data_IF_953216124421
#
_entry.id   IF_953216124421
#
_cell.length_a   1.000
_cell.length_b   1.000
_cell.length_c   1.000
_cell.angle_alpha   90.00
_cell.angle_beta   90.00
_cell.angle_gamma   90.00
#
_symmetry.space_group_name_H-M   'P 1'
#
loop_
_entity.id
_entity.type
_entity.pdbx_description
1 polymer ?
#
# COMPACT_ATOMS: atom_id res chain seq x y z
N UNK A 1 0.61 11.10 -24.06
CA UNK A 1 -0.09 10.13 -23.45
C UNK A 1 -1.32 10.07 -22.39
N UNK A 2 -1.33 10.86 -21.45
CA UNK A 2 -2.41 11.38 -21.24
C UNK A 2 -3.99 11.27 -21.43
N UNK A 3 -3.78 12.43 -22.79
CA UNK A 3 -5.22 12.54 -23.55
C UNK A 3 -5.57 11.47 -24.36
N UNK A 4 -4.46 10.45 -24.78
CA UNK A 4 -5.16 9.18 -25.48
C UNK A 4 -5.77 8.24 -24.68
N UNK A 5 -5.32 8.04 -23.73
CA UNK A 5 -5.42 7.03 -22.41
C UNK A 5 -7.17 8.05 -22.21
N UNK A 6 -7.18 8.97 -21.70
CA UNK A 6 -8.31 9.98 -21.33
C UNK A 6 -9.48 9.92 -22.52
N UNK A 7 -9.46 9.88 -23.81
CA UNK A 7 -10.06 9.43 -24.75
C UNK A 7 -10.28 8.08 -25.06
N UNK A 8 -9.69 6.83 -25.08
CA UNK A 8 -9.99 5.84 -24.98
C UNK A 8 -11.23 5.15 -23.78
N UNK A 9 -10.89 6.24 -22.55
CA UNK A 9 -11.73 5.80 -21.27
C UNK A 9 -12.81 6.55 -21.85
N UNK A 10 -13.28 7.22 -21.92
CA UNK A 10 -14.16 8.14 -22.13
C UNK A 10 -15.35 7.33 -23.93
N UNK A 11 -14.36 6.98 -24.89
CA UNK A 11 -15.04 6.02 -25.74
C UNK A 11 -15.72 4.80 -24.64
N UNK A 12 -15.32 4.18 -24.08
CA UNK A 12 -15.41 3.49 -23.32
C UNK A 12 -16.70 3.41 -22.17
N UNK A 13 -17.35 4.80 -21.95
CA UNK A 13 -17.84 5.05 -20.85
C UNK A 13 -18.10 5.82 -19.83
N UNK A 14 -16.81 6.51 -20.00
CA UNK A 14 -16.30 6.95 -18.40
C UNK A 14 -17.33 7.76 -18.65
N UNK A 15 -17.65 8.59 -17.88
CA UNK A 15 -18.35 10.18 -16.87
C UNK A 15 -17.99 10.94 -15.68
N UNK A 16 -18.76 11.36 -15.77
CA UNK A 16 -18.29 12.59 -14.66
C UNK A 16 -16.84 12.81 -14.31
N UNK A 17 -15.78 12.37 -15.13
CA UNK A 17 -14.51 13.02 -14.86
C UNK A 17 -14.06 14.42 -15.46
N UNK A 18 -13.93 15.11 -14.96
CA UNK A 18 -12.63 16.19 -15.56
C UNK A 18 -11.01 16.56 -15.93
N UNK A 19 -10.75 15.74 -15.38
CA UNK A 19 -9.19 15.28 -15.82
C UNK A 19 -8.72 14.05 -15.08
N UNK A 20 -7.92 13.54 -15.80
CA UNK A 20 -7.08 12.62 -15.91
C UNK A 20 -5.53 12.67 -15.47
N UNK A 21 -5.19 12.37 -14.66
CA UNK A 21 -3.55 12.19 -13.79
C UNK A 21 -3.24 10.66 -13.93
N UNK A 22 -1.60 10.78 -13.91
CA UNK A 22 -1.23 9.53 -14.13
C UNK A 22 -0.05 9.67 -13.20
N UNK A 23 0.10 8.25 -12.72
CA UNK A 23 1.25 8.48 -11.30
C UNK A 23 2.03 7.29 -11.78
N UNK A 24 2.95 7.01 -10.88
CA UNK A 24 3.83 5.44 -11.01
C UNK A 24 3.63 5.14 -9.46
N UNK A 25 3.03 4.99 -8.70
CA UNK A 25 2.62 5.25 -6.68
C UNK A 25 2.22 3.55 -6.83
N UNK A 26 3.15 2.88 -6.72
CA UNK A 26 2.75 1.07 -6.50
C UNK A 26 2.00 0.42 -5.47
N UNK A 27 1.47 1.79 -5.03
CA UNK A 27 0.04 1.12 -3.97
C UNK A 27 -1.30 1.81 -4.59
N UNK A 28 -1.37 3.06 -4.96
CA UNK A 28 -2.67 3.18 -5.65
C UNK A 28 -2.77 2.83 -7.27
N UNK A 29 -3.44 2.42 -7.45
CA UNK A 29 -3.70 1.82 -8.99
C UNK A 29 -4.95 2.80 -9.75
N UNK A 30 -5.84 3.53 -8.50
CA UNK A 30 -7.10 3.82 -9.66
C UNK A 30 -7.55 4.76 -8.51
N UNK A 31 -7.65 5.69 -8.56
CA UNK A 31 -8.36 6.39 -7.45
C UNK A 31 -9.42 7.69 -8.21
N UNK A 32 -10.48 8.23 -7.69
CA UNK A 32 -11.42 8.82 -8.02
C UNK A 32 -11.45 10.01 -6.84
N UNK A 33 -11.50 11.32 -6.83
CA UNK A 33 -11.64 12.41 -5.94
C UNK A 33 -12.13 13.75 -6.52
N UNK A 34 -12.93 14.26 -6.21
CA UNK A 34 -13.77 15.56 -6.86
C UNK A 34 -13.62 15.62 -8.54
N UNK A 35 -14.28 14.63 -8.88
CA UNK A 35 -14.18 14.53 -10.90
C UNK A 35 -12.59 14.39 -10.86
N UNK A 36 -11.57 14.16 -10.29
CA UNK A 36 -9.97 13.73 -10.76
C UNK A 36 -10.21 12.92 -10.82
N UNK A 37 -9.54 12.12 -11.88
CA UNK A 37 -9.07 10.42 -11.90
C UNK A 37 -7.61 10.28 -12.01
N UNK A 38 -7.42 9.30 -11.28
CA UNK A 38 -5.64 9.15 -10.55
C UNK A 38 -5.47 7.77 -11.28
N UNK A 39 -4.80 7.63 -12.22
CA UNK A 39 -4.48 6.58 -12.81
C UNK A 39 -3.39 5.91 -12.44
N UNK A 40 -2.89 4.69 -12.22
CA UNK A 40 -1.60 4.23 -12.28
C UNK A 40 -0.97 4.36 -14.26
N UNK A 41 -0.02 4.81 -14.41
CA UNK A 41 0.96 5.05 -15.65
C UNK A 41 0.45 3.77 -16.71
N UNK A 42 0.69 2.81 -16.30
CA UNK A 42 1.01 1.08 -16.77
C UNK A 42 -0.54 1.00 -17.13
N UNK A 43 -1.52 1.46 -17.08
CA UNK A 43 -3.22 1.09 -17.50
C UNK A 43 -2.99 2.07 -19.05
N UNK A 44 -1.69 3.50 -19.28
CA UNK A 44 -1.68 3.74 -20.97
C UNK A 44 -1.91 2.59 -21.58
N UNK A 45 -1.07 1.43 -21.50
CA UNK A 45 -0.67 0.43 -22.54
C UNK A 45 -1.77 -1.00 -22.01
N UNK A 46 -3.05 -0.43 -21.59
CA UNK A 46 -4.15 -1.40 -21.19
C UNK A 46 -4.23 -2.09 -22.24
N UNK A 47 -4.95 -3.43 -22.70
CA UNK A 47 -6.17 -4.05 -23.19
C UNK A 47 -7.35 -2.86 -23.16
N UNK A 48 -8.69 -2.80 -23.66
CA UNK A 48 -9.75 -1.72 -23.77
C UNK A 48 -10.40 -2.78 -22.21
N UNK A 49 -10.31 -4.45 -22.26
CA UNK A 49 -11.14 -5.09 -21.30
C UNK A 49 -10.52 -4.60 -20.05
N UNK A 50 -9.43 -4.45 -19.57
CA UNK A 50 -8.69 -4.02 -18.97
C UNK A 50 -9.04 -2.28 -18.21
N UNK A 51 -9.85 -1.34 -19.07
CA UNK A 51 -9.58 -0.27 -19.41
C UNK A 51 -11.31 -0.29 -18.83
N UNK A 52 -12.23 -1.20 -19.25
CA UNK A 52 -13.24 -1.12 -19.24
C UNK A 52 -13.92 -1.62 -17.45
N UNK A 53 -12.65 -2.62 -17.08
CA UNK A 53 -13.02 -2.39 -15.53
C UNK A 53 -13.09 -1.19 -15.19
N UNK A 54 -12.04 -0.40 -15.53
CA UNK A 54 -11.68 0.63 -14.72
C UNK A 54 -13.40 1.59 -14.43
N UNK A 55 -13.93 1.59 -15.68
CA UNK A 55 -15.31 2.06 -15.95
C UNK A 55 -15.75 1.52 -15.02
N UNK A 56 -16.33 0.17 -15.04
CA UNK A 56 -16.97 -0.96 -14.15
C UNK A 56 -16.94 -0.48 -12.34
N UNK A 57 -15.48 -0.11 -12.37
CA UNK A 57 -15.39 0.18 -10.95
C UNK A 57 -15.65 1.36 -10.28
N UNK A 58 -15.78 2.48 -11.29
CA UNK A 58 -15.74 3.77 -10.88
C UNK A 58 -17.43 4.09 -10.78
N UNK A 59 -18.09 3.09 -11.57
CA UNK A 59 -19.51 3.73 -12.06
C UNK A 59 -20.58 3.24 -10.40
N UNK A 60 -20.88 4.08 -10.01
CA UNK A 60 -21.71 4.28 -8.65
C UNK A 60 -22.99 3.28 -8.62
N UNK A 61 -23.39 2.98 -10.08
CA UNK A 61 -24.90 2.59 -9.98
C UNK A 61 -24.80 0.68 -10.26
N UNK A 62 -23.57 0.03 -10.64
CA UNK A 62 -23.32 -1.22 -10.19
C UNK A 62 -23.20 -1.70 -9.01
N UNK A 63 -23.67 -2.99 -8.86
CA UNK A 63 -23.75 -3.49 -7.49
C UNK A 63 -22.10 -4.05 -7.02
N UNK A 64 -21.84 -3.90 -5.36
CA UNK A 64 -21.02 -4.01 -4.94
C UNK A 64 -19.93 -5.55 -5.45
N UNK A 65 -20.73 -6.45 -6.19
CA UNK A 65 -19.92 -7.69 -6.73
C UNK A 65 -19.80 -7.41 -7.58
N UNK A 66 -20.05 -6.71 -8.66
CA UNK A 66 -19.68 -6.30 -10.02
C UNK A 66 -18.37 -5.57 -10.19
N UNK A 67 -18.37 -4.36 -8.69
CA UNK A 67 -17.10 -3.78 -8.61
C UNK A 67 -16.14 -4.35 -7.79
N UNK A 68 -16.45 -5.17 -7.08
CA UNK A 68 -15.39 -6.38 -6.92
C UNK A 68 -14.68 -7.31 -7.93
N UNK A 69 -15.43 -7.42 -8.98
CA UNK A 69 -14.86 -8.33 -9.49
C UNK A 69 -14.05 -7.58 -11.07
N UNK A 70 -14.80 -6.70 -11.21
CA UNK A 70 -13.79 -5.16 -12.15
C UNK A 70 -12.68 -4.64 -11.51
N UNK A 71 -12.69 -4.55 -9.88
CA UNK A 71 -11.53 -4.50 -9.21
C UNK A 71 -10.32 -5.76 -9.03
N UNK A 72 -10.83 -6.79 -9.26
CA UNK A 72 -9.62 -7.82 -8.91
C UNK A 72 -9.28 -7.92 -10.92
N UNK A 73 -10.01 -7.61 -11.68
CA UNK A 73 -9.46 -7.69 -13.03
C UNK A 73 -8.88 -6.84 -13.42
N UNK A 74 -8.73 -5.23 -12.40
CA UNK A 74 -7.50 -4.40 -12.54
C UNK A 74 -6.37 -4.25 -11.83
N UNK A 75 -7.00 -4.91 -10.45
CA UNK A 75 -4.99 -5.06 -9.92
C UNK A 75 -4.60 -6.70 -10.70
N UNK A 76 -4.99 -7.95 -11.40
CA UNK A 76 -4.68 -8.71 -12.37
C UNK A 76 -3.64 -8.24 -13.08
N UNK A 77 -4.21 -7.30 -13.23
CA UNK A 77 -3.13 -6.35 -15.19
C UNK A 77 -1.61 -6.07 -14.32
N UNK A 78 -0.94 -6.80 -15.26
CA UNK A 78 0.82 -5.91 -14.62
C UNK A 78 1.25 -4.75 -15.05
N UNK A 79 0.60 -3.63 -14.13
CA UNK A 79 1.04 -2.04 -14.45
C UNK A 79 2.19 -1.88 -14.79
N UNK A 80 3.11 -2.91 -13.82
CA UNK A 80 4.50 -2.21 -13.81
C UNK A 80 5.62 -2.95 -14.68
N UNK A 81 4.86 -3.86 -15.58
CA UNK A 81 5.82 -3.99 -16.92
C UNK A 81 5.55 -3.27 -18.03
N UNK A 82 4.28 -1.93 -18.10
CA UNK A 82 4.08 -1.51 -18.78
C UNK A 82 4.75 0.18 -19.02
N UNK A 83 4.94 0.67 -16.95
CA UNK A 83 5.21 1.48 -16.92
C UNK A 83 6.26 1.56 -16.95
N UNK A 84 7.17 2.85 -17.21
CA UNK A 84 8.82 3.29 -16.76
C UNK A 84 9.00 3.09 -15.43
N UNK A 85 10.30 2.28 -15.19
CA UNK A 85 10.48 2.35 -13.76
C UNK A 85 10.71 3.41 -13.27
N UNK A 86 10.33 4.23 -12.55
CA UNK A 86 10.48 5.57 -11.94
C UNK A 86 12.11 5.46 -11.51
N UNK A 87 12.66 6.53 -12.04
CA UNK A 87 14.17 6.40 -11.27
C UNK A 87 14.09 5.90 -9.53
N UNK A 88 14.98 5.05 -9.42
CA UNK A 88 14.99 4.54 -8.31
C UNK A 88 15.16 5.42 -7.34
N UNK A 89 13.78 5.18 -6.22
CA UNK A 89 13.54 6.49 -5.71
C UNK A 89 14.89 6.97 -4.83
N UNK A 90 15.63 7.85 -5.13
CA UNK A 90 16.86 7.82 -4.41
C UNK A 90 16.67 7.65 -2.64
N UNK A 91 17.22 6.11 -2.34
CA UNK A 91 17.13 5.76 -1.19
C UNK A 91 17.64 6.73 -0.08
N UNK A 92 17.17 7.22 0.94
CA UNK A 92 17.46 8.06 1.68
C UNK A 92 18.12 7.35 2.57
N UNK A 93 19.73 7.91 2.36
CA UNK A 93 21.31 7.40 2.79
C UNK A 93 20.75 7.56 4.26
N UNK A 94 21.35 6.86 4.81
CA UNK A 94 21.33 6.23 6.59
C UNK A 94 22.21 7.97 6.70
N UNK A 95 21.83 8.18 7.75
CA UNK A 95 22.84 9.21 8.27
C UNK A 95 23.50 8.53 9.11
N UNK A 96 24.63 9.55 9.51
CA UNK A 96 25.24 8.94 10.54
C UNK A 96 24.55 7.96 12.07
N UNK A 97 24.27 8.76 12.88
CA UNK A 97 22.92 8.82 13.70
C UNK A 97 22.00 7.84 13.59
N UNK A 98 21.70 7.18 12.14
CA UNK A 98 20.26 6.28 12.03
C UNK A 98 21.09 4.28 11.85
N UNK A 99 22.28 4.69 12.16
CA UNK A 99 23.17 3.35 11.93
C UNK A 99 22.65 2.90 13.54
N UNK A 100 22.83 3.31 14.42
CA UNK A 100 22.40 2.48 15.63
C UNK A 100 20.81 2.30 15.78
N UNK A 101 19.95 2.86 15.33
CA UNK A 101 18.75 3.04 15.43
C UNK A 101 18.17 1.77 14.39
N UNK A 102 18.88 1.71 12.99
CA UNK A 102 18.96 0.63 11.90
C UNK A 102 19.09 -0.49 12.58
N UNK A 103 20.10 -0.89 13.52
CA UNK A 103 20.66 -2.22 14.23
C UNK A 103 20.01 -2.43 15.15
N UNK A 104 19.72 -1.68 16.07
CA UNK A 104 18.61 -1.81 16.71
C UNK A 104 17.09 -2.48 16.79
N UNK A 105 16.61 -2.09 15.33
CA UNK A 105 15.16 -2.39 14.73
C UNK A 105 15.61 -3.70 14.26
N UNK A 106 16.84 -3.39 13.48
CA UNK A 106 17.21 -5.12 12.90
C UNK A 106 17.00 -6.36 14.06
N UNK A 107 17.35 -6.04 14.95
CA UNK A 107 17.91 -6.88 16.11
C UNK A 107 16.49 -6.99 17.11
N UNK A 108 15.54 -5.93 17.37
CA UNK A 108 13.85 -5.94 17.00
C UNK A 108 13.11 -6.91 16.49
N UNK A 109 13.53 -7.03 14.77
CA UNK A 109 12.82 -7.77 14.28
C UNK A 109 13.10 -9.50 14.26
N UNK A 110 14.53 -9.56 14.75
CA UNK A 110 15.04 -11.06 14.66
C UNK A 110 14.66 -11.54 15.67
N UNK A 111 14.38 -10.86 17.01
CA UNK A 111 13.89 -11.11 18.18
C UNK A 111 12.32 -11.38 18.73
N UNK A 112 11.97 -10.79 17.72
CA UNK A 112 10.29 -10.55 17.63
C UNK A 112 10.45 -12.10 16.50
N UNK A 113 11.02 -12.25 16.15
CA UNK A 113 10.14 -13.05 14.69
C UNK A 113 10.60 -15.01 15.59
N UNK A 114 11.59 -14.79 16.55
CA UNK A 114 11.81 -15.47 17.33
C UNK A 114 10.53 -15.84 18.30
N UNK A 115 10.53 -14.52 18.54
CA UNK A 115 9.16 -14.36 20.39
C UNK A 115 7.83 -15.57 19.45
N UNK A 116 7.85 -14.60 18.06
CA UNK A 116 6.13 -14.63 17.61
C UNK A 116 6.11 -15.62 16.37
N UNK A 117 6.65 -15.83 15.56
CA UNK A 117 7.21 -16.60 14.30
C UNK A 117 7.52 -17.51 14.32
N UNK A 118 8.33 -17.74 15.57
CA UNK A 118 9.44 -19.33 15.75
C UNK A 118 10.53 -19.38 14.78
N UNK A 119 10.99 -17.66 14.46
CA UNK A 119 12.18 -17.74 13.93
C UNK A 119 11.95 -18.24 12.19
N UNK A 120 10.84 -18.07 11.86
CA UNK A 120 10.67 -18.72 10.62
C UNK A 120 10.73 -17.46 9.02
N UNK A 121 9.88 -16.42 9.46
CA UNK A 121 10.56 -15.12 8.67
C UNK A 121 11.80 -14.81 8.40
N UNK A 122 11.76 -14.55 7.12
CA UNK A 122 13.13 -14.17 5.97
C UNK A 122 13.83 -12.74 6.66
N UNK A 123 15.04 -12.62 6.92
CA UNK A 123 15.80 -11.68 7.36
C UNK A 123 15.31 -10.56 6.11
N UNK A 124 14.54 -9.31 6.74
CA UNK A 124 14.42 -8.51 5.07
C UNK A 124 14.83 -7.03 5.50
N UNK A 125 15.88 -6.21 4.93
CA UNK A 125 16.20 -4.84 5.33
C UNK A 125 15.22 -3.93 5.85
N UNK A 126 15.45 -3.52 6.90
CA UNK A 126 14.93 -2.47 7.91
C UNK A 126 15.31 -1.17 7.46
N UNK A 127 14.62 0.00 6.83
CA UNK A 127 14.38 1.23 6.85
C UNK A 127 13.90 2.35 7.48
N UNK A 128 14.64 3.69 8.01
CA UNK A 128 14.08 4.88 8.18
C UNK A 128 13.77 5.76 7.27
N UNK A 129 12.33 6.27 7.57
CA UNK A 129 11.73 6.77 6.24
C UNK A 129 11.27 8.29 7.22
N UNK A 130 12.14 9.27 6.79
CA UNK A 130 12.07 10.68 7.15
C UNK A 130 10.35 10.75 6.66
N UNK A 131 9.82 10.40 5.16
CA UNK A 131 8.80 11.19 4.57
C UNK A 131 7.21 10.41 5.06
N UNK A 132 7.66 9.47 6.20
CA UNK A 132 6.07 8.90 6.06
C UNK A 132 5.54 9.92 7.41
N UNK A 133 4.38 10.55 6.91
CA UNK A 133 3.08 11.09 7.27
C UNK A 133 2.16 11.00 8.01
N UNK A 134 1.61 10.20 7.83
CA UNK A 134 0.39 9.17 7.57
C UNK A 134 0.37 7.69 8.33
N UNK A 135 1.32 7.57 8.81
CA UNK A 135 1.61 6.26 8.76
C UNK A 135 3.08 5.70 9.67
N UNK A 136 2.96 4.62 10.29
CA UNK A 136 4.54 4.16 11.21
C UNK A 136 5.11 3.68 10.87
N UNK A 137 4.83 2.60 10.39
CA UNK A 137 5.30 1.39 9.62
C UNK A 137 4.70 1.19 8.42
N UNK A 138 5.65 0.85 7.20
CA UNK A 138 5.34 -0.01 5.96
C UNK A 138 5.53 -1.04 5.35
N UNK A 139 5.26 -2.44 5.28
CA UNK A 139 6.58 -3.44 4.34
C UNK A 139 6.02 -3.18 2.94
N UNK A 140 7.15 -2.74 2.72
CA UNK A 140 7.36 -2.74 0.95
C UNK A 140 7.61 -4.10 0.58
N UNK A 141 6.59 -4.84 -0.65
CA UNK A 141 6.71 -5.99 -1.23
C UNK A 141 6.94 -5.64 -2.92
N UNK A 142 7.66 -6.69 -3.57
CA UNK A 142 8.23 -6.61 -4.85
C UNK A 142 6.48 -6.92 -5.58
N UNK A 143 6.28 -6.34 -5.78
CA UNK A 143 4.63 -5.99 -7.13
C UNK A 143 4.49 -7.17 -8.01
N UNK A 144 5.58 -7.37 -8.42
CA UNK A 144 5.28 -8.78 -9.16
C UNK A 144 5.66 -10.10 -8.84
N UNK A 145 6.23 -10.45 -7.64
CA UNK A 145 6.81 -11.50 -7.46
C UNK A 145 5.70 -11.62 -5.63
N UNK A 146 4.78 -10.60 -5.08
CA UNK A 146 4.70 -10.82 -4.30
C UNK A 146 5.31 -10.69 -2.86
N UNK A 147 6.70 -10.57 -3.23
CA UNK A 147 7.93 -11.40 -1.96
C UNK A 147 7.95 -10.05 -1.19
N UNK A 148 8.29 -10.15 0.14
CA UNK A 148 8.71 -8.79 0.80
C UNK A 148 10.06 -8.27 0.54
N UNK A 149 10.46 -7.08 0.69
CA UNK A 149 11.89 -6.39 0.49
C UNK A 149 12.30 -5.87 1.53
N UNK A 150 11.49 -4.94 1.94
CA UNK A 150 11.99 -4.41 3.35
C UNK A 150 10.93 -3.71 4.00
N UNK A 151 11.22 -3.66 5.62
CA UNK A 151 10.10 -2.82 6.51
C UNK A 151 10.74 -1.22 6.22
N UNK A 152 10.17 -0.53 6.16
CA UNK A 152 10.10 0.95 6.46
C UNK A 152 9.82 1.37 7.94
N UNK A 153 10.48 2.09 8.59
CA UNK A 153 9.37 2.73 9.72
C UNK A 153 10.11 4.52 9.92
N UNK A 154 9.02 5.34 10.08
CA UNK A 154 9.25 6.51 10.78
C UNK A 154 10.27 6.84 11.38
N UNK A 155 11.01 7.68 10.43
CA UNK A 155 12.36 8.30 11.74
C UNK A 155 11.77 8.84 12.87
N UNK A 156 10.51 9.92 12.63
CA UNK A 156 10.04 10.54 13.76
C UNK A 156 9.29 9.99 15.11
N UNK A 157 8.87 8.57 14.18
CA UNK A 157 8.29 7.63 14.99
C UNK A 157 8.98 6.75 16.45
N UNK A 158 10.03 6.83 15.58
CA UNK A 158 11.56 6.06 16.61
C UNK A 158 12.30 7.20 17.10
N UNK A 159 11.84 8.28 17.15
CA UNK A 159 13.26 8.93 17.69
C UNK A 159 11.79 9.85 19.39
N UNK A 160 10.66 10.11 19.07
CA UNK A 160 9.84 10.54 19.55
C UNK A 160 8.29 9.62 20.08
N UNK A 161 8.47 8.52 20.30
CA UNK A 161 7.40 7.52 21.00
C UNK A 161 8.48 6.54 21.29
N UNK A 162 7.90 5.88 22.55
CA UNK A 162 8.17 5.07 23.41
C UNK A 162 8.85 3.46 22.55
N UNK A 163 9.39 2.99 23.15
CA UNK A 163 9.86 1.63 22.34
C UNK A 163 8.87 0.30 22.22
N UNK A 164 8.17 0.38 23.01
CA UNK A 164 6.89 -0.56 23.15
C UNK A 164 6.02 -0.33 21.74
N UNK A 165 5.81 1.29 21.60
CA UNK A 165 5.30 1.53 19.89
C UNK A 165 5.48 1.20 19.14
N UNK A 166 7.12 1.51 18.94
CA UNK A 166 7.85 0.80 17.95
C UNK A 166 8.12 -0.59 17.73
N UNK A 167 7.70 -1.56 18.50
CA UNK A 167 7.50 -2.59 18.49
C UNK A 167 6.19 -3.45 18.18
N UNK A 168 5.47 -2.32 18.80
CA UNK A 168 3.88 -3.16 18.22
C UNK A 168 4.30 -2.74 16.67
N UNK A 169 4.65 -1.45 16.07
CA UNK A 169 4.45 -0.75 14.37
C UNK A 169 5.46 -1.90 13.94
N UNK A 170 6.63 -2.45 14.78
CA UNK A 170 7.44 -3.30 14.06
C UNK A 170 6.39 -5.07 13.76
N UNK A 171 5.85 -5.61 15.15
CA UNK A 171 4.95 -6.66 14.69
C UNK A 171 3.81 -6.74 13.99
N UNK A 172 3.47 -5.33 13.70
CA UNK A 172 2.46 -5.07 13.01
C UNK A 172 2.77 -5.14 11.34
N UNK A 173 3.88 -4.58 11.22
CA UNK A 173 4.73 -5.03 9.48
C UNK A 173 5.22 -6.46 9.41
N UNK A 174 5.13 -7.16 10.38
CA UNK A 174 5.89 -8.20 10.40
C UNK A 174 4.99 -9.37 10.17
N UNK A 175 3.48 -8.58 10.87
CA UNK A 175 2.50 -9.94 10.19
C UNK A 175 2.23 -9.65 8.57
N UNK A 176 2.31 -8.33 8.54
CA UNK A 176 2.12 -8.40 6.71
C UNK A 176 3.61 -9.44 6.05
N UNK A 177 4.31 -8.84 6.69
CA UNK A 177 5.56 -10.01 6.07
C UNK A 177 4.98 -10.95 5.86
N UNK A 178 5.00 -11.88 7.43
CA UNK A 178 4.25 -12.92 7.29
C UNK A 178 3.36 -13.86 6.50
N UNK A 179 2.44 -12.72 6.21
CA UNK A 179 1.13 -12.87 4.87
C UNK A 179 1.99 -12.72 3.60
N UNK A 180 3.33 -12.44 3.28
CA UNK A 180 3.31 -11.93 1.72
C UNK A 180 4.50 -13.15 1.80
N UNK A 181 4.93 -13.73 2.75
CA UNK A 181 5.94 -15.18 3.05
C UNK A 181 4.94 -16.10 2.82
N UNK A 182 3.69 -16.49 3.23
CA UNK A 182 2.47 -17.45 3.36
C UNK A 182 1.84 -17.54 2.06
N UNK A 183 2.71 -16.39 1.06
CA UNK A 183 1.27 -16.29 -0.06
C UNK A 183 0.17 -15.69 0.21
N UNK A 184 -0.26 -15.30 1.00
CA UNK A 184 -1.47 -14.10 1.97
C UNK A 184 -1.60 -13.01 0.74
N UNK A 185 -2.94 -12.63 0.89
CA UNK A 185 -3.34 -11.11 0.21
C UNK A 185 -2.77 -10.22 2.07
N UNK A 186 -1.96 -9.14 1.08
CA UNK A 186 -1.63 -8.48 1.77
C UNK A 186 -1.80 -7.57 2.76
N UNK A 187 -3.22 -7.64 3.40
CA UNK A 187 -4.16 -6.25 3.97
C UNK A 187 -4.58 -6.67 5.32
N UNK A 188 -5.63 -5.53 5.96
CA UNK A 188 -5.50 -6.45 7.24
C UNK A 188 -7.55 -6.94 7.80
N UNK A 189 -7.36 -7.83 6.63
CA UNK A 189 -8.52 -8.86 6.55
C UNK A 189 -8.67 -9.68 7.66
N UNK A 190 -9.10 -10.52 7.66
CA UNK A 190 -9.43 -11.18 8.46
C UNK A 190 -8.55 -12.36 8.83
N UNK A 191 -7.71 -13.00 8.03
CA UNK A 191 -6.44 -13.26 8.56
C UNK A 191 -5.23 -12.40 9.49
N UNK A 192 -5.10 -11.24 8.41
CA UNK A 192 -4.51 -10.49 9.79
C UNK A 192 -5.26 -10.22 11.17
N UNK A 193 -6.25 -10.08 11.19
CA UNK A 193 -6.87 -9.72 12.57
C UNK A 193 -6.90 -11.05 13.24
N UNK A 194 -6.71 -12.18 12.65
CA UNK A 194 -6.49 -13.34 13.60
C UNK A 194 -5.61 -13.57 13.90
N UNK A 195 -4.23 -13.07 13.26
CA UNK A 195 -2.92 -13.11 13.50
C UNK A 195 -2.62 -11.99 14.73
N UNK A 196 -3.20 -10.93 14.70
CA UNK A 196 -2.53 -10.14 15.26
C UNK A 196 -3.26 -9.78 16.33
N UNK A 197 -4.53 -10.23 16.89
CA UNK A 197 -4.97 -11.09 18.14
C UNK A 197 -4.17 -12.42 18.57
N UNK A 198 -4.22 -13.12 18.02
CA UNK A 198 -3.03 -13.94 18.35
C UNK A 198 -1.58 -13.55 18.98
N UNK A 199 -1.64 -12.94 18.72
CA UNK A 199 -0.17 -12.23 19.23
C UNK A 199 0.09 -11.12 19.99
N UNK A 200 -1.42 -10.34 20.28
CA UNK A 200 -1.74 -9.35 21.66
C UNK A 200 -1.52 -8.14 21.07
N UNK A 201 -1.40 -7.97 19.46
CA UNK A 201 -1.47 -6.47 18.56
C UNK A 201 -2.64 -6.03 18.38
N UNK A 202 -2.95 -4.71 18.86
CA UNK A 202 -4.10 -4.12 18.31
C UNK A 202 -4.60 -4.40 16.20
N UNK A 203 -5.41 -5.12 15.78
CA UNK A 203 -5.79 -5.11 14.40
C UNK A 203 -6.03 -3.73 13.58
N UNK A 204 -5.35 -2.78 13.99
CA UNK A 204 -5.95 -1.20 13.37
C UNK A 204 -4.92 -0.56 13.10
N UNK A 205 -4.99 0.29 12.09
CA UNK A 205 -3.93 0.58 10.94
C UNK A 205 -4.29 2.36 11.62
N UNK A 206 -4.84 2.79 12.37
CA UNK A 206 -4.70 4.35 12.92
C UNK A 206 -4.38 4.64 14.11
N UNK A 207 -3.70 5.55 14.34
CA UNK A 207 -3.84 6.60 15.63
C UNK A 207 -4.85 7.34 15.06
N UNK A 208 -6.25 8.03 15.99
CA UNK A 208 -6.59 9.28 16.17
C UNK A 208 -5.68 10.43 15.98
N UNK A 209 -5.95 11.06 15.35
CA UNK A 209 -5.10 12.95 15.66
C UNK A 209 -6.54 13.55 15.98
N UNK A 210 -6.73 14.23 16.81
CA UNK A 210 -7.62 15.23 16.79
C UNK A 210 -7.86 15.61 15.08
N UNK A 211 -9.58 15.87 15.39
CA UNK A 211 -9.94 16.86 14.07
C UNK A 211 -9.21 17.75 13.68
N UNK A 212 -8.47 18.83 13.14
CA UNK A 212 -9.36 19.84 12.53
C UNK A 212 -10.38 19.29 11.18
N UNK A 213 -11.56 19.29 11.57
CA UNK A 213 -13.05 19.53 10.97
C UNK A 213 -12.52 20.05 9.46
N UNK A 214 -12.99 19.07 8.64
CA UNK A 214 -12.78 19.51 7.07
C UNK A 214 -13.46 17.98 6.38
N UNK A 215 -14.81 18.15 6.47
CA UNK A 215 -15.58 17.24 4.97
C UNK A 215 -14.88 16.47 4.13
N UNK A 216 -15.33 14.82 4.58
CA UNK A 216 -15.20 14.10 3.83
C UNK A 216 -16.21 13.75 3.07
N UNK A 217 -16.38 13.72 1.27
CA UNK A 217 -17.19 13.23 0.43
C UNK A 217 -16.58 12.38 -0.45
N UNK A 218 -16.99 11.20 -0.23
CA UNK A 218 -16.38 9.69 -0.55
C UNK A 218 -15.37 9.57 -1.93
N UNK A 219 -14.11 9.27 -1.58
CA UNK A 219 -13.07 8.90 -2.63
C UNK A 219 -13.27 7.42 -2.86
N UNK A 220 -13.40 6.96 -4.27
CA UNK A 220 -12.77 5.98 -4.43
C UNK A 220 -11.66 5.43 -4.39
N UNK A 221 -11.04 4.39 -4.41
CA UNK A 221 -9.77 3.78 -4.64
C UNK A 221 -9.70 2.22 -4.91
N UNK A 222 -8.92 1.87 -5.80
CA UNK A 222 -8.38 0.61 -6.25
C UNK A 222 -6.69 0.55 -5.62
N UNK A 223 -6.42 -0.19 -4.80
CA UNK A 223 -5.18 -0.46 -4.46
C UNK A 223 -4.40 -1.58 -4.24
N UNK A 224 -3.36 -1.81 -4.92
CA UNK A 224 -2.41 -3.39 -4.56
C UNK A 224 -1.73 -2.76 -2.96
N UNK A 225 -2.25 -3.89 -2.47
CA UNK A 225 -1.94 -4.23 -1.14
C UNK A 225 -2.53 -2.96 -0.15
N UNK A 226 -2.96 -3.22 0.78
CA UNK A 226 -3.96 -2.40 1.63
C UNK A 226 -5.84 -2.05 1.79
N UNK A 227 -6.05 -2.85 1.05
CA UNK A 227 -7.66 -2.69 1.60
C UNK A 227 -7.66 -1.69 2.37
N UNK A 228 -8.65 -0.94 2.10
CA UNK A 228 -9.44 -0.43 3.12
C UNK A 228 -10.37 -0.97 3.87
N UNK A 229 -10.62 -1.14 4.89
CA UNK A 229 -11.30 -1.66 5.77
C UNK A 229 -11.91 -0.67 7.14
#
# INVERSE_FOLDING_TARGET
MNQLLGHRLKLLGLRDVDRILTHTNRTVMVSLARRVLRLHRGYASAPDRVLRAVVRFLDPRLPRGHRRAAERELLEFPVETFAPRPPAERRERPRPGDVMLLQRLTSLHQRLNLEHFGGVLGAIPVRLSGRMRTRLGELVVDLGTGRPEEIAIGRHHVQRHPWSEVEHTMLHEMVHQWQAESGLPVDHGPVFKRKARELGIEPRARRHLPHSAGEAAGAKEATVGCARG
#
